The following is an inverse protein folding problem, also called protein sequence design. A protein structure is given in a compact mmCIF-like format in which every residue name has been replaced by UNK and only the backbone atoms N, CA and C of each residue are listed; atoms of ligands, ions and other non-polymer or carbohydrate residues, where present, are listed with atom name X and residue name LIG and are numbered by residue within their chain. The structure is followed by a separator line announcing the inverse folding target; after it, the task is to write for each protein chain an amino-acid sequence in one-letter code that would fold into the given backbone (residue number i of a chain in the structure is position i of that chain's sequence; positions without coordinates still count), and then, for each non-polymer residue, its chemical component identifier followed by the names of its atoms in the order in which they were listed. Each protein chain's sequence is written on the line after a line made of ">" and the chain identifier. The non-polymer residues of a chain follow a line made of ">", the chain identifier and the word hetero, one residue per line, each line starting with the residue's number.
data_IF_522945577619
#
_entry.id   IF_522945577619
#
_cell.length_a   1.000
_cell.length_b   1.000
_cell.length_c   1.000
_cell.angle_alpha   90.00
_cell.angle_beta   90.00
_cell.angle_gamma   90.00
#
_symmetry.space_group_name_H-M   'P 1'
#
loop_
_entity.id
_entity.type
_entity.pdbx_description
1 polymer ?
#
# COMPACT_ATOMS: atom_id res chain seq x y z
N UNK A 1 -6.87 7.40 -9.95
CA UNK A 1 -5.81 7.27 -10.31
C UNK A 1 -4.92 8.39 -9.97
N UNK A 2 -3.80 8.28 -9.09
CA UNK A 2 -3.03 9.61 -9.45
C UNK A 2 -1.67 9.59 -10.47
N UNK A 3 -0.91 10.37 -10.30
CA UNK A 3 0.41 10.19 -11.18
C UNK A 3 1.30 9.35 -11.25
N UNK A 4 1.08 8.50 -10.18
CA UNK A 4 1.79 7.31 -9.70
C UNK A 4 1.20 6.05 -10.06
N UNK A 5 -0.32 6.42 -10.83
CA UNK A 5 -1.20 4.86 -10.89
C UNK A 5 -1.23 4.26 -9.87
N UNK A 6 -1.56 5.22 -8.87
CA UNK A 6 -2.19 4.48 -7.69
C UNK A 6 -4.02 5.05 -7.18
N UNK A 7 -3.92 4.27 -7.00
CA UNK A 7 -5.70 4.74 -6.20
C UNK A 7 -5.67 4.91 -5.22
N UNK A 8 -5.98 5.91 -4.73
CA UNK A 8 -6.04 6.92 -3.59
C UNK A 8 -7.86 6.17 -2.68
N UNK A 9 -7.97 6.66 -1.64
CA UNK A 9 -9.33 6.86 -1.22
C UNK A 9 -9.13 8.27 -0.76
N UNK A 10 -10.37 8.83 -1.13
CA UNK A 10 -11.18 10.12 -0.67
C UNK A 10 -10.45 11.28 -0.40
N UNK A 11 -9.01 10.93 -1.25
CA UNK A 11 -7.91 12.69 -1.30
C UNK A 11 -6.87 11.57 0.18
N UNK A 12 -7.11 10.88 0.70
CA UNK A 12 -6.15 10.37 1.84
C UNK A 12 -5.06 9.84 1.03
N UNK A 13 -3.89 9.98 2.02
CA UNK A 13 -2.50 9.40 1.57
C UNK A 13 -2.89 7.69 2.11
N UNK A 14 -3.84 7.38 2.14
CA UNK A 14 -4.43 6.16 2.00
C UNK A 14 -4.31 5.05 0.66
N UNK A 15 -3.93 3.80 0.51
CA UNK A 15 -4.50 3.84 -0.97
C UNK A 15 -5.16 2.91 -0.88
N UNK A 16 -6.37 2.30 -1.82
CA UNK A 16 -6.86 1.42 -2.12
C UNK A 16 -6.39 0.25 -1.96
N UNK A 17 -5.60 -0.21 -2.14
CA UNK A 17 -4.54 -1.88 -1.58
C UNK A 17 -4.48 -1.76 -0.81
N UNK A 18 -3.90 -0.36 0.78
CA UNK A 18 -4.15 -0.82 1.84
C UNK A 18 -5.37 -1.42 2.97
N UNK A 19 -6.12 -0.50 1.95
CA UNK A 19 -7.58 -0.86 2.82
C UNK A 19 -8.12 -2.41 2.49
N UNK A 20 -7.84 -2.54 1.30
CA UNK A 20 -8.19 -4.33 0.76
C UNK A 20 -7.52 -4.96 1.18
N UNK A 21 -6.24 -4.98 1.48
CA UNK A 21 -4.94 -5.66 2.14
C UNK A 21 -5.18 -5.80 3.79
N UNK A 22 -5.98 -5.05 4.42
CA UNK A 22 -6.23 -5.17 5.67
C UNK A 22 -7.54 -5.83 5.63
N UNK A 23 -8.61 -5.33 4.96
CA UNK A 23 -9.27 -6.48 4.66
C UNK A 23 -9.73 -7.80 4.61
N UNK A 24 -8.54 -8.41 3.56
CA UNK A 24 -8.09 -9.58 3.47
C UNK A 24 -7.63 -10.55 4.88
N UNK A 25 -6.88 -9.90 5.38
CA UNK A 25 -6.05 -10.40 6.48
C UNK A 25 -6.98 -10.64 7.77
N UNK A 26 -8.72 -9.69 7.24
CA UNK A 26 -9.72 -10.42 8.86
C UNK A 26 -10.30 -9.33 9.25
N UNK A 27 -9.34 -7.98 8.94
CA UNK A 27 -10.03 -6.79 9.66
C UNK A 27 -11.26 -6.40 9.25
N UNK A 28 -11.78 -5.97 10.04
CA UNK A 28 -13.31 -5.12 9.63
C UNK A 28 -13.34 -3.63 9.26
N UNK A 29 -14.21 -3.05 8.23
CA UNK A 29 -14.36 -1.85 8.47
C UNK A 29 -14.14 -1.12 9.30
N UNK A 30 -14.28 -1.06 10.45
CA UNK A 30 -14.09 -0.60 11.73
C UNK A 30 -12.97 -0.52 12.25
N UNK A 31 -11.96 -1.49 11.84
CA UNK A 31 -10.76 -1.22 12.55
C UNK A 31 -9.87 -0.62 11.44
N UNK A 32 -9.91 -1.11 10.76
CA UNK A 32 -9.44 -0.41 8.98
C UNK A 32 -9.71 1.35 8.79
N UNK A 33 -10.69 1.47 9.61
CA UNK A 33 -10.97 3.34 9.57
C UNK A 33 -10.05 3.77 10.99
N UNK A 34 -10.54 2.86 12.30
CA UNK A 34 -9.33 2.82 13.47
C UNK A 34 -7.72 3.11 12.91
N UNK A 35 -7.10 1.91 11.86
CA UNK A 35 -5.91 2.22 11.59
C UNK A 35 -5.78 3.34 10.45
N UNK A 36 -6.77 3.98 9.71
CA UNK A 36 -6.72 4.78 8.86
C UNK A 36 -7.50 6.31 9.15
N UNK A 37 -7.07 7.02 10.31
CA UNK A 37 -8.11 8.00 10.86
C UNK A 37 -8.15 9.18 10.22
N UNK A 38 -7.56 9.16 9.18
CA UNK A 38 -7.72 10.18 8.15
C UNK A 38 -8.85 9.62 6.66
N UNK A 39 -9.03 8.47 6.42
CA UNK A 39 -10.20 8.00 5.58
C UNK A 39 -11.75 8.02 6.57
N UNK A 40 -12.79 8.16 5.71
CA UNK A 40 -14.23 8.32 6.39
C UNK A 40 -14.44 6.61 6.39
N UNK A 41 -15.03 6.65 7.94
CA UNK A 41 -15.81 4.98 7.62
C UNK A 41 -16.99 4.41 6.16
N UNK A 42 -17.29 5.40 5.54
CA UNK A 42 -18.67 5.03 4.68
C UNK A 42 -17.29 5.18 3.50
N UNK A 43 -16.34 5.73 3.29
CA UNK A 43 -15.61 5.90 2.26
C UNK A 43 -15.08 4.32 2.22
N UNK A 44 -14.57 3.94 3.39
CA UNK A 44 -13.98 2.46 3.62
C UNK A 44 -15.01 1.22 3.26
N UNK A 45 -16.70 1.48 3.61
CA UNK A 45 -17.37 0.71 2.97
C UNK A 45 -17.39 0.75 1.69
N UNK A 46 -17.81 1.51 1.07
CA UNK A 46 -17.78 2.06 -0.39
C UNK A 46 -16.47 1.25 -1.32
N UNK A 47 -15.73 1.28 -0.42
CA UNK A 47 -14.53 0.80 -1.18
C UNK A 47 -14.07 -1.10 -1.04
N UNK A 48 -14.46 -1.09 -0.28
CA UNK A 48 -14.57 -2.66 -0.10
C UNK A 48 -15.99 -3.21 -0.40
N UNK A 49 -16.90 -2.33 -0.59
CA UNK A 49 -18.21 -3.26 -1.25
C UNK A 49 -17.85 -2.98 -2.99
N UNK A 50 -17.00 -2.05 -3.23
CA UNK A 50 -16.62 -2.41 -5.26
C UNK A 50 -15.38 -3.16 -5.08
N UNK A 51 -14.60 -3.68 -3.62
CA UNK A 51 -14.04 -4.66 -4.34
C UNK A 51 -14.48 -6.28 -4.10
N UNK A 52 -15.38 -6.66 -3.46
CA UNK A 52 -16.31 -7.75 -3.82
C UNK A 52 -17.26 -7.94 -4.80
N UNK A 53 -17.53 -6.91 -4.94
CA UNK A 53 -18.45 -6.48 -6.41
C UNK A 53 -17.64 -7.30 -7.98
N UNK A 54 -16.15 -6.56 -7.52
CA UNK A 54 -15.20 -6.57 -9.19
C UNK A 54 -14.05 -7.72 -8.40
N UNK A 55 -13.82 -8.37 -7.33
CA UNK A 55 -12.76 -8.85 -7.55
C UNK A 55 -12.11 -9.41 -8.33
N UNK A 56 -12.31 -10.37 -9.08
CA UNK A 56 -11.09 -10.76 -10.09
C UNK A 56 -10.98 -9.59 -10.63
N UNK A 57 -10.87 -8.29 -11.47
CA UNK A 57 -10.52 -7.35 -12.28
C UNK A 57 -9.42 -6.37 -11.44
N UNK A 58 -10.28 -6.50 -10.12
CA UNK A 58 -9.49 -5.87 -8.81
C UNK A 58 -8.02 -6.66 -8.39
N UNK A 59 -8.36 -8.23 -8.52
CA UNK A 59 -7.10 -9.03 -8.14
C UNK A 59 -6.10 -8.75 -9.53
N UNK A 60 -6.65 -8.72 -10.34
CA UNK A 60 -5.79 -8.48 -11.86
C UNK A 60 -4.99 -7.24 -11.55
N UNK A 61 -5.33 -6.31 -11.29
CA UNK A 61 -5.20 -4.48 -11.38
C UNK A 61 -3.99 -5.01 -10.14
N UNK A 62 -4.18 -5.75 -8.51
CA UNK A 62 -3.53 -5.63 -7.85
C UNK A 62 -1.97 -6.53 -7.88
N UNK A 63 -2.26 -7.56 -8.86
CA UNK A 63 -0.81 -8.49 -9.07
C UNK A 63 0.08 -7.89 -9.80
N UNK A 64 -0.86 -6.75 -11.23
CA UNK A 64 -0.08 -5.85 -12.01
C UNK A 64 0.90 -5.00 -11.20
N UNK A 65 0.35 -4.38 -9.76
CA UNK A 65 0.72 -3.54 -8.84
C UNK A 65 1.89 -3.86 -8.42
N UNK A 66 1.35 -5.25 -7.66
CA UNK A 66 2.87 -6.29 -6.82
C UNK A 66 4.13 -6.80 -7.86
N UNK A 67 3.79 -6.95 -8.91
CA UNK A 67 4.51 -7.19 -9.89
C UNK A 67 5.73 -6.20 -10.16
N UNK A 68 5.46 -4.94 -10.59
CA UNK A 68 6.23 -3.49 -10.90
C UNK A 68 6.75 -3.21 -9.62
N UNK A 69 6.03 -3.53 -8.35
CA UNK A 69 6.55 -2.64 -7.05
C UNK A 69 8.09 -3.85 -7.33
N UNK A 70 7.94 -4.90 -7.06
CA UNK A 70 9.11 -6.02 -6.55
C UNK A 70 9.99 -5.75 -7.54
N UNK A 71 9.77 -5.31 -9.45
CA UNK A 71 10.72 -4.96 -10.64
C UNK A 71 11.11 -3.68 -9.96
N UNK A 72 10.26 -2.59 -9.67
CA UNK A 72 11.38 -1.59 -8.93
C UNK A 72 12.13 -0.98 -7.46
N UNK A 73 11.77 -2.49 -6.84
CA UNK A 73 12.37 -3.00 -5.83
C UNK A 73 14.25 -3.91 -6.00
N UNK A 74 13.77 -4.59 -7.08
CA UNK A 74 15.37 -4.99 -7.21
C UNK A 74 15.91 -4.71 -8.38
N UNK A 75 15.75 -3.60 -9.12
CA UNK A 75 16.08 -2.36 -9.76
C UNK A 75 17.32 -1.87 -8.60
N UNK A 76 16.51 -1.20 -7.42
CA UNK A 76 16.68 -0.47 -6.82
C UNK A 76 17.90 -0.97 -5.98
N UNK A 77 17.73 -2.09 -5.44
CA UNK A 77 18.68 -3.12 -5.00
C UNK A 77 20.02 -3.17 -5.17
N UNK A 78 19.73 -3.62 -6.79
CA UNK A 78 20.71 -3.54 -7.67
C UNK A 78 21.37 -2.29 -7.70
N UNK A 79 20.72 -1.16 -7.98
CA UNK A 79 21.56 0.16 -8.06
C UNK A 79 22.05 0.85 -6.98
N UNK A 80 21.12 0.03 -5.40
CA UNK A 80 21.79 0.84 -4.15
C UNK A 80 21.76 -0.21 -3.42
N UNK A 81 22.86 -1.38 -3.75
CA UNK A 81 22.87 -2.60 -2.74
C UNK A 81 22.87 -2.19 -1.09
N UNK A 82 21.77 -2.41 -0.48
CA UNK A 82 22.04 -2.39 1.09
C UNK A 82 23.08 -2.53 1.87
N UNK A 83 24.11 -3.24 1.32
CA UNK A 83 25.24 -3.16 2.18
C UNK A 83 25.79 -2.14 2.91
N UNK A 84 26.25 -2.39 3.99
CA UNK A 84 26.88 -0.70 4.75
C UNK A 84 25.85 0.26 5.05
N UNK A 85 24.32 0.10 4.70
CA UNK A 85 23.84 0.94 5.19
C UNK A 85 23.59 0.84 6.87
N UNK A 86 23.50 -0.36 7.36
CA UNK A 86 23.81 0.07 8.68
C UNK A 86 24.88 0.40 9.45
N UNK A 87 26.17 -0.07 8.71
CA UNK A 87 27.53 0.48 9.48
C UNK A 87 27.26 2.35 9.15
N UNK A 88 27.13 2.55 8.08
CA UNK A 88 26.88 3.76 7.95
C UNK A 88 25.98 4.75 8.52
N UNK A 89 24.36 4.26 8.93
CA UNK A 89 23.70 4.71 10.14
C UNK A 89 24.17 4.76 11.04
N UNK A 90 25.16 4.00 11.95
CA UNK A 90 25.96 3.82 13.12
C UNK A 90 27.23 4.47 13.53
N UNK A 91 27.70 4.53 11.80
CA UNK A 91 28.81 5.47 12.09
C UNK A 91 28.53 7.44 12.08
N UNK A 92 26.99 7.37 11.74
CA UNK A 92 26.67 9.28 11.65
C UNK A 92 25.83 9.13 13.48
N UNK A 93 25.67 8.19 14.43
CA UNK A 93 25.07 8.04 15.58
C UNK A 93 26.17 8.31 16.74
N UNK A 94 27.74 7.95 16.06
CA UNK A 94 28.58 8.04 17.00
C UNK A 94 29.19 9.75 16.78
N UNK A 95 29.23 10.36 17.76
CA UNK A 95 29.98 11.56 17.68
C UNK A 95 31.50 12.23 17.14
#
# INVERSE_FOLDING_TARGET
>A
MDREGVIRVSGARVTFDSVISAFDRGATPEEIASQYPTVLLPDIYAVIAYYLSHRGEVEEYLDGRRREAARVRAENERRFPPHGVRERLMARQQP
#
